data_IF_645141757342
#
_entry.id   IF_645141757342
#
_cell.length_a   1.000
_cell.length_b   1.000
_cell.length_c   1.000
_cell.angle_alpha   90.00
_cell.angle_beta   90.00
_cell.angle_gamma   90.00
#
_symmetry.space_group_name_H-M   'P 1'
#
loop_
_entity.id
_entity.type
_entity.pdbx_description
1 polymer ?
#
# COMPACT_ATOMS: atom_id res chain seq x y z
N UNK A 1 -8.08 10.54 13.33
CA UNK A 1 -7.01 10.91 14.02
C UNK A 1 -5.97 9.21 13.04
N UNK A 2 -6.19 8.18 12.13
CA UNK A 2 -5.52 7.19 11.99
C UNK A 2 -4.68 7.85 10.74
N UNK A 3 -4.86 8.92 9.93
CA UNK A 3 -4.30 9.83 9.27
C UNK A 3 -2.73 10.22 9.94
N UNK A 4 -2.97 10.72 10.95
CA UNK A 4 -1.91 11.14 11.71
C UNK A 4 -0.84 9.61 12.23
N UNK A 5 -1.70 9.33 12.19
CA UNK A 5 -0.58 7.81 12.73
C UNK A 5 0.06 7.46 11.43
N UNK A 6 -0.57 7.33 10.34
CA UNK A 6 -1.08 6.93 8.50
C UNK A 6 1.02 7.70 8.60
N UNK A 7 0.93 8.97 8.97
CA UNK A 7 2.23 9.79 8.46
C UNK A 7 3.30 9.35 9.52
N UNK A 8 3.07 9.39 11.08
CA UNK A 8 4.19 8.91 11.22
C UNK A 8 4.77 8.01 11.52
N UNK A 9 3.94 6.57 10.67
CA UNK A 9 4.40 5.29 10.54
C UNK A 9 5.36 5.35 9.25
N UNK A 10 4.59 6.20 8.27
CA UNK A 10 5.09 6.07 6.51
C UNK A 10 6.35 7.13 6.75
N UNK A 11 6.81 8.08 7.78
CA UNK A 11 7.93 8.95 7.38
C UNK A 11 8.94 7.92 8.72
N UNK A 12 8.95 6.93 9.60
CA UNK A 12 9.92 6.02 10.21
C UNK A 12 9.86 5.13 8.87
N UNK A 13 9.37 4.65 8.31
CA UNK A 13 9.28 3.80 7.09
C UNK A 13 10.70 4.48 6.03
N UNK A 14 10.14 6.05 5.88
CA UNK A 14 11.15 6.91 4.96
C UNK A 14 12.49 6.86 5.18
N UNK A 15 12.54 6.76 6.22
CA UNK A 15 14.09 6.73 6.80
C UNK A 15 14.41 5.12 7.30
N UNK A 16 13.98 4.42 7.63
CA UNK A 16 14.16 2.74 8.35
C UNK A 16 14.81 2.75 6.19
N UNK A 17 14.26 2.54 5.42
CA UNK A 17 13.80 1.64 4.13
C UNK A 17 14.61 2.73 2.78
N UNK A 18 13.63 4.11 2.97
CA UNK A 18 13.83 4.48 1.34
C UNK A 18 15.18 4.96 1.26
N UNK A 19 15.86 5.39 2.64
CA UNK A 19 17.05 6.46 2.81
C UNK A 19 18.57 5.56 2.52
N UNK A 20 18.25 4.36 2.80
CA UNK A 20 19.18 3.37 3.15
C UNK A 20 18.85 2.87 1.26
N UNK A 21 18.27 2.13 0.93
CA UNK A 21 17.50 2.03 -0.58
C UNK A 21 18.19 3.16 -1.61
N UNK A 22 18.13 4.26 -1.43
CA UNK A 22 18.65 5.15 -1.85
C UNK A 22 20.11 5.32 -2.22
N UNK A 23 20.63 5.30 -1.29
CA UNK A 23 21.86 5.23 -0.71
C UNK A 23 22.89 3.94 -1.67
N UNK A 24 21.47 2.94 -1.28
CA UNK A 24 22.22 1.47 -1.98
C UNK A 24 22.41 1.76 -3.29
N UNK A 25 21.08 2.16 -4.30
CA UNK A 25 21.27 2.89 -5.63
C UNK A 25 20.03 1.59 -6.07
N UNK A 26 19.79 0.69 -5.17
CA UNK A 26 18.47 -0.43 -5.15
C UNK A 26 16.85 0.55 -6.28
N UNK A 27 17.16 1.00 -7.11
CA UNK A 27 16.35 1.72 -7.71
C UNK A 27 15.17 0.95 -8.17
N UNK A 28 15.40 0.06 -8.26
CA UNK A 28 13.64 -1.33 -8.70
C UNK A 28 13.30 -1.10 -7.17
N UNK A 29 13.68 -1.73 -6.18
CA UNK A 29 13.09 -1.96 -5.19
C UNK A 29 12.68 -0.60 -3.97
N UNK A 30 13.65 1.06 -4.49
CA UNK A 30 13.10 1.65 -4.01
C UNK A 30 11.27 2.37 -4.88
N UNK A 31 11.59 2.28 -5.91
CA UNK A 31 10.54 2.66 -6.83
C UNK A 31 9.17 2.03 -6.25
N UNK A 32 9.34 0.37 -6.26
CA UNK A 32 8.62 -0.69 -5.18
C UNK A 32 7.71 -0.01 -3.89
N UNK A 33 9.02 -0.12 -3.27
CA UNK A 33 8.75 0.34 -2.22
C UNK A 33 8.05 1.96 -1.49
N UNK A 34 8.57 2.79 -2.63
CA UNK A 34 7.92 4.08 -2.69
C UNK A 34 6.49 4.38 -3.07
N UNK A 35 5.65 3.36 -4.13
CA UNK A 35 4.67 3.01 -4.69
C UNK A 35 3.68 2.67 -3.54
N UNK A 36 4.41 1.67 -3.38
CA UNK A 36 3.01 1.43 -1.44
C UNK A 36 3.24 2.49 -0.84
N UNK A 37 4.44 3.13 -0.16
CA UNK A 37 4.40 3.63 0.74
C UNK A 37 3.00 4.81 0.10
N UNK A 38 3.09 5.48 -0.98
CA UNK A 38 2.19 6.41 -1.42
C UNK A 38 0.65 6.08 -1.22
N UNK A 39 0.76 4.57 -2.18
CA UNK A 39 -0.63 4.01 -1.78
C UNK A 39 -1.21 4.24 -0.16
N UNK A 40 -0.57 3.55 0.73
CA UNK A 40 -0.86 3.78 2.03
C UNK A 40 -1.38 4.78 2.20
N UNK A 41 -0.52 6.43 2.14
CA UNK A 41 -1.17 7.84 2.46
C UNK A 41 -2.44 7.93 2.31
N UNK A 42 -2.53 7.78 0.90
CA UNK A 42 -3.72 8.08 0.08
C UNK A 42 -4.30 7.09 0.66
N UNK A 43 -4.71 6.02 1.18
CA UNK A 43 -5.76 5.23 1.77
C UNK A 43 -6.25 5.52 3.30
N UNK A 44 -4.92 6.10 4.03
CA UNK A 44 -5.31 6.46 5.20
C UNK A 44 -6.31 7.96 5.16
N UNK A 45 -5.46 9.24 3.72
CA UNK A 45 -6.47 10.27 3.86
C UNK A 45 -7.78 9.76 3.59
N UNK A 46 -7.96 8.73 2.19
CA UNK A 46 -9.34 8.20 2.01
C UNK A 46 -10.22 8.26 3.17
N UNK A 47 -9.96 7.52 4.00
CA UNK A 47 -10.28 6.50 5.05
C UNK A 47 -11.11 7.13 6.47
N UNK A 48 -9.61 8.98 6.62
CA UNK A 48 -10.29 9.78 7.37
C UNK A 48 -11.46 10.73 6.84
N UNK A 49 -11.61 10.63 5.65
CA UNK A 49 -12.59 11.70 4.58
C UNK A 49 -14.02 10.83 4.46
N UNK A 50 -13.99 9.59 5.67
CA UNK A 50 -15.02 8.54 5.59
C UNK A 50 -15.73 8.06 3.80
N UNK A 51 -14.40 8.11 3.15
CA UNK A 51 -14.82 7.32 1.94
C UNK A 51 -14.71 5.98 2.20
N UNK A 52 -16.11 5.71 1.94
CA UNK A 52 -16.81 4.11 1.67
C UNK A 52 -15.15 3.31 0.70
N UNK A 53 -14.49 2.90 1.33
CA UNK A 53 -12.89 1.97 0.44
C UNK A 53 -13.59 1.01 0.48
N UNK A 54 -14.43 0.42 -0.84
CA UNK A 54 -14.94 -1.02 -0.95
C UNK A 54 -13.70 -2.39 -0.92
N UNK A 55 -14.25 -3.37 -0.51
CA UNK A 55 -13.31 -4.70 0.14
C UNK A 55 -12.93 -5.13 -0.87
N UNK A 56 -11.39 -5.01 -0.75
CA UNK A 56 -10.63 -5.94 -2.04
C UNK A 56 -10.88 -7.04 -1.97
N UNK A 57 -11.60 -7.80 -0.95
CA UNK A 57 -11.94 -9.22 -0.97
C UNK A 57 -12.92 -9.89 -2.30
N UNK A 58 -13.85 -9.06 -2.98
CA UNK A 58 -14.78 -9.29 -4.10
C UNK A 58 -13.67 -9.22 -5.41
N UNK A 59 -13.07 -8.41 -5.54
CA UNK A 59 -11.79 -8.03 -6.57
C UNK A 59 -10.77 -9.08 -6.77
N UNK A 60 -10.50 -9.37 -5.35
CA UNK A 60 -9.31 -10.07 -5.41
C UNK A 60 -9.59 -11.51 -5.37
N UNK A 61 -10.91 -11.98 -4.96
CA UNK A 61 -11.24 -13.40 -4.95
C UNK A 61 -11.94 -13.66 -6.36
N UNK A 62 -12.22 -12.88 -7.56
CA UNK A 62 -12.41 -12.76 -8.65
C UNK A 62 -10.93 -12.97 -9.52
N UNK A 63 -10.11 -12.33 -9.15
CA UNK A 63 -8.66 -12.31 -9.98
C UNK A 63 -7.72 -13.78 -9.08
N UNK A 64 -8.05 -14.33 -8.54
CA UNK A 64 -7.52 -15.89 -8.01
C UNK A 64 -8.28 -16.42 -8.69
N UNK A 65 -9.73 -16.37 -8.91
CA UNK A 65 -10.69 -17.37 -9.83
C UNK A 65 -10.47 -17.48 -10.85
N UNK A 66 -10.04 -16.49 -11.55
CA UNK A 66 -9.18 -16.23 -13.08
C UNK A 66 -7.97 -16.85 -13.43
N UNK A 67 -7.14 -16.55 -12.33
CA UNK A 67 -5.77 -16.81 -12.82
C UNK A 67 -5.61 -18.45 -12.50
N UNK A 68 -6.47 -19.31 -11.41
CA UNK A 68 -6.23 -20.54 -10.74
C UNK A 68 -7.49 -21.60 -11.80
N UNK A 69 -8.50 -20.71 -12.31
CA UNK A 69 -9.75 -21.13 -12.86
C UNK A 69 -10.27 -21.74 -11.92
N UNK A 70 -10.60 -21.34 -11.07
CA UNK A 70 -11.14 -21.65 -9.52
C UNK A 70 -12.70 -21.39 -9.34
N UNK A 71 -13.84 -21.77 -9.50
CA UNK A 71 -15.14 -21.02 -9.10
C UNK A 71 -15.21 -20.98 -7.24
N UNK A 72 -14.66 -20.13 -6.94
CA UNK A 72 -15.13 -19.61 -5.69
C UNK A 72 -16.22 -19.36 -5.38
N UNK A 73 -17.43 -20.21 -4.43
CA UNK A 73 -18.33 -19.31 -4.49
C UNK A 73 -18.56 -18.44 -3.20
#
# INVERSE_FOLDING_TARGET
MMFISTIIISAALILIDLVPLYKQQEWKIFFIYSFFLLFIVVLGLLADFNVEIPSPSKPTKDLVSLIFGLKLE
#
